data_IF_633017861629
#
_entry.id   IF_633017861629
#
_cell.length_a   1.000
_cell.length_b   1.000
_cell.length_c   1.000
_cell.angle_alpha   90.00
_cell.angle_beta   90.00
_cell.angle_gamma   90.00
#
_symmetry.space_group_name_H-M   'P 1'
#
loop_
_entity.id
_entity.type
_entity.pdbx_description
1 polymer ?
#
# COMPACT_ATOMS: atom_id res chain seq x y z
N UNK A 1 -15.47 24.35 7.20
CA UNK A 1 -16.06 23.98 7.73
C UNK A 1 -16.38 22.55 7.04
N UNK A 2 -16.11 22.33 6.07
CA UNK A 2 -16.97 20.83 5.28
C UNK A 2 -15.90 20.07 5.75
N UNK A 3 -14.55 20.04 5.61
CA UNK A 3 -13.36 19.49 5.96
C UNK A 3 -13.49 19.09 7.53
N UNK A 4 -14.62 19.46 8.47
CA UNK A 4 -14.71 19.28 9.89
C UNK A 4 -15.94 18.49 10.27
N UNK A 5 -16.44 18.04 8.83
CA UNK A 5 -17.45 17.18 9.16
C UNK A 5 -16.74 15.40 8.64
N UNK A 6 -16.15 15.72 7.30
CA UNK A 6 -15.25 14.23 7.37
C UNK A 6 -14.60 13.86 8.16
N UNK A 7 -13.94 14.80 9.24
CA UNK A 7 -13.27 14.43 10.27
C UNK A 7 -14.21 13.80 11.14
N UNK A 8 -15.10 14.05 11.39
CA UNK A 8 -16.72 14.26 12.76
C UNK A 8 -17.18 12.58 11.80
N UNK A 9 -16.90 12.50 10.56
CA UNK A 9 -17.34 11.21 9.54
C UNK A 9 -16.63 9.92 10.38
N UNK A 10 -14.97 10.52 10.57
CA UNK A 10 -14.26 8.97 10.79
C UNK A 10 -14.02 8.63 12.43
N UNK A 11 -15.10 9.55 12.91
CA UNK A 11 -15.14 9.84 14.26
C UNK A 11 -16.60 9.14 15.08
N UNK A 12 -17.53 8.91 13.87
CA UNK A 12 -18.68 8.76 14.75
C UNK A 12 -19.67 7.91 13.32
N UNK A 13 -19.05 6.32 13.34
CA UNK A 13 -19.96 5.12 12.81
C UNK A 13 -21.22 5.84 12.77
N UNK A 14 -22.04 6.94 12.49
CA UNK A 14 -23.83 7.00 12.51
C UNK A 14 -24.33 6.55 10.79
N UNK A 15 -25.57 5.68 11.20
CA UNK A 15 -26.49 4.93 9.68
C UNK A 15 -26.19 6.04 9.03
N UNK A 16 -25.35 5.89 7.91
CA UNK A 16 -26.12 6.48 6.07
C UNK A 16 -26.91 5.33 5.95
N UNK A 17 -28.26 5.94 5.91
CA UNK A 17 -29.59 5.07 5.54
C UNK A 17 -29.81 5.81 4.24
N UNK A 18 -28.32 5.39 3.53
CA UNK A 18 -28.73 4.99 1.82
C UNK A 18 -28.40 3.84 1.30
N UNK A 19 -29.58 3.49 1.03
CA UNK A 19 -29.32 2.40 -0.09
C UNK A 19 -27.90 2.34 -0.49
N UNK A 20 -26.73 1.56 -0.13
CA UNK A 20 -26.28 0.65 -1.36
C UNK A 20 -26.56 0.50 -2.70
N UNK A 21 -26.57 0.69 -3.89
CA UNK A 21 -27.20 0.08 -4.92
C UNK A 21 -26.77 -1.02 -5.04
N UNK A 22 -27.51 -2.56 -4.07
CA UNK A 22 -27.21 -3.71 -4.83
C UNK A 22 -27.27 -4.53 -6.00
N UNK A 23 -27.13 -3.29 -7.39
CA UNK A 23 -27.55 -3.68 -8.50
C UNK A 23 -26.70 -2.67 -9.51
N UNK A 24 -25.86 -2.80 -9.61
CA UNK A 24 -24.61 -2.42 -10.95
C UNK A 24 -23.50 -3.53 -11.66
N UNK A 25 -24.52 -3.98 -12.69
CA UNK A 25 -24.08 -4.62 -13.46
C UNK A 25 -22.64 -3.88 -14.48
N UNK A 26 -21.44 -4.22 -13.51
CA UNK A 26 -20.22 -4.00 -14.47
C UNK A 26 -20.50 -4.23 -15.32
N UNK A 27 -20.21 -3.75 -16.63
CA UNK A 27 -20.68 -4.39 -18.49
C UNK A 27 -19.36 -5.04 -18.64
N UNK A 28 -19.29 -6.39 -18.92
CA UNK A 28 -18.21 -7.60 -19.45
C UNK A 28 -16.76 -6.38 -19.66
N UNK A 29 -15.93 -6.52 -18.36
CA UNK A 29 -14.16 -6.74 -18.48
C UNK A 29 -13.71 -6.31 -17.27
N UNK A 30 -12.91 -7.15 -17.01
CA UNK A 30 -12.10 -7.47 -15.37
C UNK A 30 -12.23 -6.62 -14.08
N UNK A 31 -12.34 -6.75 -13.26
CA UNK A 31 -12.75 -6.21 -12.33
C UNK A 31 -11.60 -6.68 -10.40
N UNK A 32 -11.53 -5.68 -9.91
CA UNK A 32 -10.71 -6.07 -8.15
C UNK A 32 -11.98 -7.14 -7.54
N UNK A 33 -12.60 -8.51 -8.07
CA UNK A 33 -13.71 -8.97 -7.94
C UNK A 33 -12.80 -10.01 -7.15
N UNK A 34 -13.46 -10.61 -6.04
CA UNK A 34 -13.06 -11.58 -5.15
C UNK A 34 -12.46 -11.26 -4.15
N UNK A 35 -12.03 -9.84 -3.78
CA UNK A 35 -11.74 -9.28 -2.67
C UNK A 35 -12.92 -8.41 -1.70
N UNK A 36 -13.42 -9.06 -0.97
CA UNK A 36 -13.98 -8.21 -0.02
C UNK A 36 -15.16 -8.70 -0.36
N UNK A 37 -16.22 -7.95 -0.60
CA UNK A 37 -17.79 -8.04 -0.70
C UNK A 37 -17.28 -7.94 -2.72
N UNK A 38 -16.71 -7.79 -3.23
CA UNK A 38 -16.43 -7.66 -4.73
C UNK A 38 -16.70 -8.39 -5.13
N UNK A 39 -17.17 -8.73 -6.41
CA UNK A 39 -17.42 -10.72 -6.51
C UNK A 39 -17.92 -11.09 -8.09
N UNK A 40 -17.52 -11.93 -8.45
CA UNK A 40 -17.99 -12.23 -9.98
C UNK A 40 -19.27 -12.70 -10.21
N UNK A 41 -19.77 -11.92 -11.48
CA UNK A 41 -20.97 -12.45 -11.86
C UNK A 41 -21.23 -13.60 -12.63
N UNK A 42 -19.92 -13.94 -12.68
CA UNK A 42 -20.02 -15.33 -14.14
C UNK A 42 -18.54 -15.83 -13.52
N UNK A 43 -18.79 -17.34 -13.74
CA UNK A 43 -17.27 -18.29 -13.51
C UNK A 43 -16.76 -17.86 -14.78
N UNK A 44 -17.19 -17.55 -15.98
CA UNK A 44 -16.07 -16.83 -17.44
C UNK A 44 -15.17 -16.03 -16.84
N UNK A 45 -15.34 -15.39 -15.90
CA UNK A 45 -14.95 -13.99 -15.92
C UNK A 45 -13.09 -14.45 -14.96
N UNK A 46 -12.24 -13.99 -15.55
CA UNK A 46 -10.80 -14.40 -14.89
C UNK A 46 -10.51 -13.30 -14.16
N UNK A 47 -9.54 -13.72 -13.35
CA UNK A 47 -9.06 -12.81 -11.91
C UNK A 47 -7.99 -11.87 -12.85
N UNK A 48 -7.71 -11.09 -12.14
CA UNK A 48 -6.87 -9.85 -12.44
C UNK A 48 -5.23 -10.83 -12.44
N UNK A 49 -4.27 -10.48 -13.21
CA UNK A 49 -2.90 -11.64 -13.00
C UNK A 49 -2.20 -9.86 -12.68
N UNK A 50 -2.36 -8.51 -12.98
CA UNK A 50 -1.42 -7.69 -12.67
C UNK A 50 -1.76 -6.33 -12.36
N UNK A 51 -0.76 -5.31 -11.77
CA UNK A 51 -1.39 -4.19 -11.33
C UNK A 51 -2.13 -3.34 -12.95
N UNK A 52 -1.52 -3.61 -13.97
CA UNK A 52 -2.32 -2.99 -15.06
C UNK A 52 -3.48 -3.44 -15.07
N UNK A 53 -3.96 -4.04 -14.88
CA UNK A 53 -5.59 -5.02 -14.93
C UNK A 53 -6.31 -4.33 -13.21
N UNK A 54 -5.70 -4.41 -12.75
CA UNK A 54 -6.61 -3.68 -11.73
C UNK A 54 -6.42 -1.86 -12.05
N UNK A 55 -5.73 -1.71 -12.35
CA UNK A 55 -6.11 -0.15 -12.63
C UNK A 55 -6.98 0.22 -13.39
N UNK A 56 -7.20 -0.25 -14.65
CA UNK A 56 -8.24 -0.18 -15.55
C UNK A 56 -9.37 -0.83 -14.72
N UNK A 57 -9.59 -1.52 -13.91
CA UNK A 57 -10.63 -2.06 -13.26
C UNK A 57 -10.85 -0.54 -12.11
N UNK A 58 -10.01 -0.09 -11.38
CA UNK A 58 -10.61 1.17 -10.87
C UNK A 58 -11.17 2.11 -11.61
N UNK A 59 -10.15 2.42 -12.54
CA UNK A 59 -10.94 3.46 -13.44
C UNK A 59 -12.49 3.40 -14.02
N UNK A 60 -12.43 2.07 -14.27
CA UNK A 60 -13.82 2.01 -14.64
C UNK A 60 -14.90 1.91 -13.46
N UNK A 61 -14.72 1.80 -12.56
CA UNK A 61 -14.98 1.91 -11.18
C UNK A 61 -15.60 3.33 -10.82
N UNK A 62 -14.05 4.23 -10.98
CA UNK A 62 -14.38 6.03 -10.50
C UNK A 62 -15.17 6.35 -11.56
N UNK A 63 -14.99 5.96 -13.33
CA UNK A 63 -16.23 6.37 -13.88
C UNK A 63 -17.57 6.11 -13.57
N UNK A 64 -17.91 5.19 -13.42
CA UNK A 64 -19.18 5.09 -12.86
C UNK A 64 -19.49 5.40 -11.55
N UNK A 65 -19.05 5.69 -10.57
CA UNK A 65 -18.77 6.05 -9.68
C UNK A 65 -19.51 7.73 -9.43
N UNK A 66 -18.37 8.43 -10.45
CA UNK A 66 -18.81 9.86 -11.05
C UNK A 66 -20.00 10.08 -11.65
N UNK A 67 -20.02 9.30 -12.55
CA UNK A 67 -21.62 9.23 -13.13
C UNK A 67 -23.29 9.26 -12.37
N UNK A 68 -23.23 8.40 -11.23
CA UNK A 68 -23.93 8.47 -10.19
C UNK A 68 -23.53 9.88 -8.85
N UNK A 69 -22.29 10.31 -8.75
CA UNK A 69 -22.26 11.25 -8.06
C UNK A 69 -21.29 12.42 -8.39
N UNK A 70 -21.82 12.85 -9.63
CA UNK A 70 -21.08 14.05 -10.12
C UNK A 70 -20.73 15.30 -9.06
N UNK A 71 -21.19 15.31 -7.87
CA UNK A 71 -20.33 16.40 -6.97
C UNK A 71 -19.12 15.83 -6.53
N UNK A 72 -18.30 15.52 -6.80
CA UNK A 72 -16.95 14.43 -6.16
C UNK A 72 -15.86 14.89 -7.31
N UNK A 73 -16.69 15.12 -8.47
CA UNK A 73 -15.87 15.60 -9.48
C UNK A 73 -15.29 16.86 -9.30
N UNK A 74 -15.25 17.40 -8.10
CA UNK A 74 -15.08 18.99 -8.22
C UNK A 74 -14.30 19.15 -6.40
N UNK A 75 -14.55 17.79 -5.83
CA UNK A 75 -13.66 17.72 -4.80
C UNK A 75 -12.29 17.16 -4.48
N UNK A 76 -11.19 17.33 -4.14
CA UNK A 76 -10.06 17.06 -3.86
C UNK A 76 -9.69 16.27 -3.55
N UNK A 77 -9.45 15.05 -5.07
CA UNK A 77 -9.36 13.63 -4.76
C UNK A 77 -7.87 12.82 -4.48
N UNK A 78 -7.29 12.16 -3.32
CA UNK A 78 -6.28 11.43 -3.14
C UNK A 78 -6.36 10.37 -3.26
N UNK A 79 -5.79 8.96 -3.48
CA UNK A 79 -5.53 7.66 -3.83
C UNK A 79 -4.68 7.16 -2.97
N UNK A 80 -5.20 6.83 -1.35
CA UNK A 80 -4.21 6.17 -0.56
C UNK A 80 -4.05 4.58 -0.64
N UNK A 81 -2.51 4.10 -0.75
CA UNK A 81 -2.58 2.39 -0.89
C UNK A 81 -1.68 2.01 0.93
N UNK A 82 -1.73 1.26 1.13
CA UNK A 82 -0.83 0.83 1.98
C UNK A 82 -0.68 -0.95 1.84
N UNK A 83 1.03 -0.84 1.85
CA UNK A 83 1.89 -2.38 1.67
C UNK A 83 2.26 -2.52 -0.35
N UNK A 84 1.24 -3.82 -0.74
CA UNK A 84 0.92 -4.23 -1.72
C UNK A 84 -0.41 -3.15 -2.60
N UNK A 85 -1.16 -2.16 -1.70
CA UNK A 85 -1.56 -1.34 -2.11
C UNK A 85 -1.38 -0.27 -2.84
N UNK A 86 0.13 0.07 -2.12
CA UNK A 86 0.61 1.09 -2.61
C UNK A 86 1.14 1.38 -4.09
N UNK A 87 1.59 -0.44 -4.70
CA UNK A 87 1.42 0.06 -6.45
C UNK A 87 0.45 -0.05 -6.98
N UNK A 88 -1.03 -0.73 -6.56
CA UNK A 88 -2.22 -0.22 -7.27
C UNK A 88 -2.94 0.84 -6.93
N UNK A 89 -2.00 1.86 -6.00
CA UNK A 89 -2.38 3.45 -5.79
C UNK A 89 -1.65 3.93 -6.79
N UNK A 90 0.12 3.41 -7.07
CA UNK A 90 0.48 4.03 -8.04
C UNK A 90 -0.19 3.65 -9.57
N UNK A 91 -0.37 3.00 -9.98
CA UNK A 91 -0.77 2.35 -11.10
C UNK A 91 -2.33 2.70 -11.45
N UNK A 92 -3.34 3.11 -10.44
CA UNK A 92 -4.20 3.88 -10.19
C UNK A 92 -3.96 5.10 -10.87
N UNK A 93 -3.30 5.98 -9.95
CA UNK A 93 -3.47 7.17 -10.34
C UNK A 93 -2.35 7.34 -11.66
N UNK A 94 -1.85 6.57 -12.10
CA UNK A 94 -0.90 6.44 -14.03
C UNK A 94 -2.46 6.54 -14.72
N UNK A 95 -3.18 5.43 -14.84
CA UNK A 95 -4.06 5.51 -16.03
C UNK A 95 -4.96 6.45 -15.76
N UNK A 96 -5.10 7.36 -14.42
CA UNK A 96 -6.20 8.19 -14.16
C UNK A 96 -5.38 9.63 -14.60
N UNK A 97 -4.25 9.98 -14.64
CA UNK A 97 -3.78 11.23 -15.70
C UNK A 97 -3.73 11.07 -16.83
N UNK A 98 -4.09 9.61 -17.28
CA UNK A 98 -4.17 9.31 -19.19
C UNK A 98 -5.26 9.55 -19.42
N UNK A 99 -6.22 8.95 -18.45
CA UNK A 99 -7.94 9.46 -18.61
C UNK A 99 -8.31 10.82 -18.49
N UNK A 100 -7.92 11.51 -17.40
CA UNK A 100 -7.78 13.10 -17.44
C UNK A 100 -7.64 13.64 -18.69
N UNK A 101 -6.29 13.29 -18.96
CA UNK A 101 -5.30 14.12 -19.91
C UNK A 101 -6.59 13.80 -21.43
N UNK A 102 -7.26 12.80 -21.39
CA UNK A 102 -8.01 12.54 -23.34
C UNK A 102 -9.40 12.94 -22.55
N UNK A 103 -9.68 13.47 -21.22
CA UNK A 103 -10.87 14.12 -21.27
C UNK A 103 -11.94 13.12 -21.20
N UNK A 104 -11.55 12.01 -20.47
CA UNK A 104 -12.50 10.90 -20.27
C UNK A 104 -12.88 10.67 -18.99
N UNK A 105 -12.39 11.77 -18.10
CA UNK A 105 -12.71 11.30 -16.31
C UNK A 105 -12.28 13.11 -16.03
N UNK A 106 -13.37 13.54 -15.37
CA UNK A 106 -13.49 14.97 -14.92
C UNK A 106 -13.61 14.81 -12.98
N UNK A 107 -12.07 14.99 -12.94
CA UNK A 107 -12.14 15.14 -11.21
C UNK A 107 -10.90 16.19 -10.39
N UNK A 108 -10.59 16.55 -9.91
CA UNK A 108 -9.70 17.45 -9.12
C UNK A 108 -8.74 16.43 -8.63
N UNK A 109 -8.14 16.10 -9.49
CA UNK A 109 -6.82 14.95 -8.83
C UNK A 109 -5.54 15.47 -8.15
N UNK A 110 -5.19 15.43 -7.17
CA UNK A 110 -4.21 15.89 -6.25
C UNK A 110 -3.36 15.46 -5.89
N UNK A 111 -2.97 14.08 -5.94
CA UNK A 111 -1.81 12.70 -5.14
C UNK A 111 -2.32 11.97 -4.86
N UNK A 112 -1.52 10.88 -4.49
CA UNK A 112 -1.58 10.20 -4.07
C UNK A 112 -0.78 9.95 -2.79
N UNK A 113 -1.09 8.98 -1.52
CA UNK A 113 -0.37 8.54 -0.58
C UNK A 113 0.03 7.36 -0.35
N UNK A 114 1.26 6.93 0.12
CA UNK A 114 2.32 5.55 0.01
C UNK A 114 2.49 4.90 1.38
N UNK A 115 1.16 4.42 1.93
CA UNK A 115 2.29 4.42 3.26
C UNK A 115 3.04 2.55 3.19
N UNK A 116 4.17 2.49 3.76
CA UNK A 116 4.75 1.17 4.00
C UNK A 116 4.57 0.27 2.56
N UNK A 117 4.70 1.18 1.19
CA UNK A 117 4.39 0.44 0.46
C UNK A 117 5.54 -0.55 -0.11
N UNK A 118 4.97 -1.10 -0.65
CA UNK A 118 6.23 -2.51 -1.29
C UNK A 118 6.43 -1.91 -2.85
N UNK A 119 6.61 -1.11 -3.22
CA UNK A 119 6.97 -0.09 -4.42
C UNK A 119 8.42 -1.36 -5.14
N UNK A 120 9.61 -1.46 -4.49
CA UNK A 120 10.33 -2.05 -4.99
C UNK A 120 10.85 -2.93 -4.42
N UNK A 121 10.60 -3.96 -4.26
CA UNK A 121 10.89 -5.43 -3.69
C UNK A 121 12.30 -5.60 -3.39
N UNK A 122 13.49 -5.47 -4.45
CA UNK A 122 14.67 -6.04 -4.39
C UNK A 122 15.33 -4.40 -3.70
N UNK A 123 15.05 -3.34 -3.26
CA UNK A 123 15.43 -2.43 -2.09
C UNK A 123 15.30 -2.89 -1.36
N UNK A 124 13.87 -3.57 -0.38
CA UNK A 124 13.75 -3.73 1.04
C UNK A 124 14.50 -5.22 1.01
N UNK A 125 14.64 -6.14 -0.08
CA UNK A 125 15.05 -7.47 0.77
C UNK A 125 16.54 -7.52 0.74
N UNK A 126 17.61 -6.46 -0.13
CA UNK A 126 18.59 -6.46 0.00
C UNK A 126 18.80 -5.37 1.78
N UNK A 127 17.99 -5.52 2.40
CA UNK A 127 18.10 -4.97 3.52
C UNK A 127 18.20 -5.60 4.48
N UNK A 128 17.20 -6.64 4.46
CA UNK A 128 16.99 -7.71 5.01
C UNK A 128 17.84 -8.23 6.46
N UNK A 129 18.99 -8.96 5.90
CA UNK A 129 19.96 -9.41 6.38
C UNK A 129 21.14 -8.47 7.26
N UNK A 130 21.14 -6.79 6.93
CA UNK A 130 21.96 -5.88 7.44
C UNK A 130 21.06 -5.67 8.58
N UNK A 131 19.61 -5.13 8.22
CA UNK A 131 18.72 -4.42 9.22
C UNK A 131 18.85 -5.64 10.72
N UNK A 132 18.65 -7.15 10.10
CA UNK A 132 18.08 -7.91 10.93
C UNK A 132 19.19 -8.28 11.89
N UNK A 133 20.59 -7.81 11.48
CA UNK A 133 21.94 -8.17 11.79
C UNK A 133 21.98 -6.89 12.86
N UNK A 134 22.26 -5.77 12.47
CA UNK A 134 22.43 -4.02 13.13
C UNK A 134 21.49 -4.01 14.02
N UNK A 135 20.28 -4.75 14.05
CA UNK A 135 19.66 -4.78 15.16
C UNK A 135 19.85 -5.37 16.47
N UNK A 136 20.36 -6.75 16.04
CA UNK A 136 20.54 -7.75 17.36
C UNK A 136 19.94 -8.71 16.96
N UNK A 137 19.01 -9.40 15.79
CA UNK A 137 18.22 -10.50 15.81
C UNK A 137 18.66 -11.27 15.55
N UNK A 138 19.58 -11.26 15.00
CA UNK A 138 19.91 -12.76 14.28
C UNK A 138 21.66 -13.08 14.00
N UNK A 139 22.04 -13.65 14.38
CA UNK A 139 23.73 -14.46 14.00
C UNK A 139 24.07 -13.66 12.84
N UNK A 140 25.28 -13.93 13.05
CA UNK A 140 26.23 -13.95 11.51
C UNK A 140 26.02 -15.04 10.78
N UNK A 141 25.82 -16.00 11.02
CA UNK A 141 25.28 -17.31 10.45
C UNK A 141 24.00 -17.56 9.31
N UNK A 142 23.35 -16.81 10.30
CA UNK A 142 21.71 -16.33 9.30
C UNK A 142 21.50 -15.08 8.80
N UNK A 143 22.58 -14.72 8.87
CA UNK A 143 22.96 -12.64 8.10
C UNK A 143 23.50 -13.77 6.65
N UNK A 144 24.62 -14.53 6.51
CA UNK A 144 24.82 -14.99 5.29
C UNK A 144 23.96 -15.87 4.43
N UNK A 145 23.04 -16.78 5.43
CA UNK A 145 21.86 -17.43 4.93
C UNK A 145 21.07 -16.70 4.01
N UNK A 146 20.88 -15.48 4.99
CA UNK A 146 19.64 -14.56 4.13
C UNK A 146 20.00 -13.75 2.89
N UNK A 147 22.14 -13.14 2.74
CA UNK A 147 22.06 -12.45 1.95
C UNK A 147 22.77 -13.54 0.82
N UNK A 148 22.88 -14.75 1.11
CA UNK A 148 22.63 -15.99 0.03
C UNK A 148 21.72 -15.76 -0.74
N UNK A 149 20.36 -16.24 -0.49
CA UNK A 149 19.13 -16.25 -0.69
C UNK A 149 18.64 -14.52 -1.46
N UNK A 150 19.11 -13.50 -0.78
CA UNK A 150 19.16 -12.15 -1.37
C UNK A 150 19.80 -11.96 -2.73
N UNK A 151 20.56 -12.83 -3.05
CA UNK A 151 21.71 -13.07 -4.20
C UNK A 151 20.71 -13.92 -5.41
N UNK A 152 20.35 -14.58 -4.99
CA UNK A 152 19.31 -15.50 -6.16
C UNK A 152 17.95 -14.71 -5.93
N UNK A 153 17.37 -14.24 -5.15
CA UNK A 153 16.69 -12.75 -6.15
C UNK A 153 16.78 -12.17 -6.76
N UNK A 154 17.81 -11.56 -6.94
CA UNK A 154 18.48 -10.52 -7.69
C UNK A 154 18.84 -11.61 -9.36
N UNK A 155 19.51 -12.72 -9.06
CA UNK A 155 19.64 -13.06 -10.53
C UNK A 155 18.15 -13.86 -11.27
N UNK A 156 17.17 -14.18 -9.71
CA UNK A 156 15.90 -14.59 -10.63
C UNK A 156 15.22 -13.13 -11.51
N UNK A 157 15.15 -11.85 -10.39
CA UNK A 157 14.81 -11.14 -11.24
C UNK A 157 15.37 -10.05 -12.52
N UNK A 158 16.90 -10.44 -12.68
CA UNK A 158 17.69 -9.74 -13.89
C UNK A 158 17.23 -11.27 -14.97
N UNK A 159 16.66 -12.28 -14.44
CA UNK A 159 16.18 -12.88 -15.48
C UNK A 159 14.55 -13.34 -16.00
N UNK A 160 13.90 -11.98 -15.57
CA UNK A 160 12.26 -11.58 -15.37
C UNK A 160 12.01 -12.89 -14.56
N UNK A 161 12.54 -13.40 -14.11
CA UNK A 161 11.62 -14.77 -13.43
C UNK A 161 11.17 -13.92 -12.28
N UNK A 162 10.42 -13.61 -12.07
CA UNK A 162 9.61 -12.83 -10.91
C UNK A 162 9.27 -13.91 -10.04
N UNK A 163 8.27 -14.63 -10.86
CA UNK A 163 7.31 -16.10 -9.79
C UNK A 163 8.42 -16.42 -8.74
N UNK A 164 10.11 -17.24 -9.46
CA UNK A 164 10.99 -17.49 -8.41
C UNK A 164 11.49 -16.44 -7.48
N UNK A 165 11.53 -15.29 -8.41
CA UNK A 165 12.30 -14.20 -6.90
C UNK A 165 11.09 -13.76 -5.75
N UNK A 166 9.66 -14.35 -6.19
CA UNK A 166 8.67 -14.83 -5.10
C UNK A 166 8.75 -15.57 -4.08
N UNK A 167 8.92 -16.80 -4.99
CA UNK A 167 9.39 -18.04 -3.82
C UNK A 167 10.65 -17.71 -3.45
N UNK A 168 11.64 -17.20 -4.07
CA UNK A 168 12.81 -17.18 -2.76
C UNK A 168 12.61 -15.98 -1.99
N UNK A 169 11.89 -14.55 -2.28
CA UNK A 169 11.39 -13.79 -0.44
C UNK A 169 10.69 -14.46 0.07
N UNK A 170 10.15 -15.31 -0.04
CA UNK A 170 9.36 -16.35 0.90
C UNK A 170 9.71 -16.79 1.54
N UNK A 171 10.70 -17.39 1.12
CA UNK A 171 11.89 -18.23 1.96
C UNK A 171 12.82 -17.45 2.88
N UNK A 172 13.49 -16.17 2.16
CA UNK A 172 13.78 -15.14 3.22
C UNK A 172 12.80 -15.00 4.33
N UNK A 173 11.91 -14.30 4.40
CA UNK A 173 10.84 -14.15 5.03
C UNK A 173 10.68 -15.03 6.08
N UNK A 174 10.95 -16.74 5.75
CA UNK A 174 10.37 -17.60 6.65
C UNK A 174 11.67 -17.98 7.48
N UNK A 175 13.27 -17.72 7.09
CA UNK A 175 14.33 -17.94 7.52
C UNK A 175 14.41 -16.92 8.55
N UNK A 176 14.13 -15.77 8.32
CA UNK A 176 13.84 -14.27 8.99
C UNK A 176 13.12 -14.74 10.59
N UNK A 177 12.22 -15.30 10.26
CA UNK A 177 11.16 -15.31 10.98
C UNK A 177 11.40 -16.61 12.59
N UNK A 178 12.02 -17.40 11.40
CA UNK A 178 12.70 -18.65 12.11
C UNK A 178 14.06 -18.39 13.03
N UNK A 179 14.78 -17.81 12.79
CA UNK A 179 16.25 -17.41 13.20
C UNK A 179 15.81 -16.19 14.58
N UNK A 180 14.89 -15.50 14.05
CA UNK A 180 14.02 -14.56 15.15
C UNK A 180 13.28 -15.14 16.11
N UNK A 181 13.13 -16.64 16.57
CA UNK A 181 12.11 -16.88 17.28
C UNK A 181 10.87 -16.44 16.91
N UNK A 182 10.38 -15.99 15.93
CA UNK A 182 9.30 -15.71 15.09
C UNK A 182 8.55 -13.93 15.34
N UNK A 183 9.68 -13.55 15.20
CA UNK A 183 9.52 -12.22 14.71
C UNK A 183 8.17 -11.88 14.23
N UNK A 184 7.49 -10.17 14.78
CA UNK A 184 6.21 -10.12 13.81
C UNK A 184 7.35 -9.19 12.64
N UNK A 185 7.26 -9.52 11.56
CA UNK A 185 7.94 -8.64 10.44
C UNK A 185 7.43 -7.80 9.93
N UNK A 186 5.85 -7.29 10.57
CA UNK A 186 5.23 -5.94 10.65
C UNK A 186 5.56 -5.16 11.51
N UNK A 187 5.78 -5.52 12.33
CA UNK A 187 6.20 -4.44 13.60
C UNK A 187 7.53 -5.17 14.26
N UNK A 188 8.40 -5.23 14.33
CA UNK A 188 9.62 -5.55 14.98
C UNK A 188 9.45 -5.64 16.86
N UNK A 189 9.31 -4.70 17.40
CA UNK A 189 8.92 -3.96 18.60
C UNK A 189 7.38 -4.96 19.46
N UNK A 190 6.44 -5.85 18.47
CA UNK A 190 5.95 -6.61 19.02
C UNK A 190 6.25 -8.08 19.38
N UNK A 191 5.44 -8.53 20.43
CA UNK A 191 6.19 -10.18 21.26
C UNK A 191 5.71 -11.05 19.67
N UNK A 192 7.46 -11.53 19.52
CA UNK A 192 7.75 -12.69 18.92
C UNK A 192 6.74 -14.12 19.37
N UNK A 193 6.09 -14.84 18.14
CA UNK A 193 5.67 -15.88 18.59
C UNK A 193 5.60 -16.74 17.01
N UNK A 194 6.30 -17.85 17.29
CA UNK A 194 6.67 -18.99 15.89
C UNK A 194 5.14 -19.44 15.48
N UNK A 195 4.08 -19.33 16.87
CA UNK A 195 3.24 -20.41 16.54
C UNK A 195 1.94 -19.77 16.37
N UNK A 196 2.26 -17.95 16.40
CA UNK A 196 0.72 -17.22 16.10
C UNK A 196 1.15 -16.35 14.74
N UNK A 197 0.14 -15.92 13.96
CA UNK A 197 0.16 -15.06 12.86
C UNK A 197 1.03 -13.43 13.48
N UNK A 198 1.20 -13.14 12.41
CA UNK A 198 1.53 -11.25 13.32
C UNK A 198 0.52 -11.27 13.27
N UNK A 199 0.49 -10.11 13.88
CA UNK A 199 -0.93 -9.07 14.72
C UNK A 199 -1.62 -8.60 13.99
N UNK A 200 -1.06 -8.18 12.75
CA UNK A 200 -1.80 -7.54 11.32
C UNK A 200 -2.37 -8.70 11.24
N UNK A 201 -2.37 -9.69 11.00
CA UNK A 201 -3.09 -10.80 10.14
C UNK A 201 -3.78 -11.48 11.37
N UNK A 202 -3.77 -11.27 12.90
CA UNK A 202 -4.56 -11.97 14.06
C UNK A 202 -5.78 -11.45 14.19
N UNK A 203 -6.46 -10.50 13.26
CA UNK A 203 -7.72 -10.18 13.27
C UNK A 203 -8.49 -10.87 11.95
N UNK A 204 -8.33 -11.93 11.14
CA UNK A 204 -8.39 -12.33 9.56
C UNK A 204 -9.75 -13.05 9.87
N UNK A 205 -9.53 -14.11 11.47
CA UNK A 205 -11.23 -14.72 11.58
C UNK A 205 -11.90 -14.04 12.00
N UNK A 206 -11.80 -13.17 12.75
CA UNK A 206 -12.61 -12.47 13.88
C UNK A 206 -13.19 -11.44 12.57
N UNK A 207 -12.49 -11.06 11.45
CA UNK A 207 -13.04 -9.89 10.34
C UNK A 207 -13.83 -10.66 9.27
N UNK A 208 -13.37 -11.89 9.09
CA UNK A 208 -14.07 -13.19 8.08
C UNK A 208 -15.91 -13.10 9.17
N UNK A 209 -16.05 -13.66 10.09
CA UNK A 209 -16.86 -13.27 11.44
C UNK A 209 -18.20 -12.34 10.88
N UNK A 210 -17.01 -11.20 10.92
CA UNK A 210 -17.80 -10.04 11.72
C UNK A 210 -18.83 -9.69 10.33
N UNK A 211 -17.80 -9.49 9.05
CA UNK A 211 -18.17 -9.09 7.70
C UNK A 211 -19.33 -10.42 7.29
N UNK A 212 -19.13 -11.25 7.20
CA UNK A 212 -20.12 -12.66 6.77
C UNK A 212 -21.48 -12.72 7.67
N UNK A 213 -21.48 -11.82 8.69
CA UNK A 213 -22.83 -12.12 9.48
C UNK A 213 -23.50 -10.24 9.87
N UNK A 214 -23.36 -9.82 10.67
CA UNK A 214 -24.13 -8.75 11.22
C UNK A 214 -23.92 -7.29 9.45
N UNK A 215 -22.58 -7.43 8.94
CA UNK A 215 -22.28 -6.01 8.07
C UNK A 215 -22.64 -6.89 6.47
N UNK A 216 -22.71 -7.92 6.78
CA UNK A 216 -23.46 -8.48 5.69
C UNK A 216 -24.61 -8.16 5.32
N UNK A 217 -25.67 -8.45 6.49
CA UNK A 217 -26.62 -8.35 6.48
C UNK A 217 -26.77 -6.72 6.37
N UNK A 218 -26.62 -5.77 7.03
CA UNK A 218 -26.52 -4.37 7.32
C UNK A 218 -26.66 -3.33 5.86
N UNK A 219 -25.76 -3.98 4.86
CA UNK A 219 -25.10 -3.59 3.92
C UNK A 219 -26.04 -3.92 2.65
N UNK A 220 -27.35 -4.75 2.46
CA UNK A 220 -28.28 -5.79 1.54
C UNK A 220 -27.41 -6.29 0.97
N UNK A 221 -25.77 -6.96 1.28
CA UNK A 221 -25.53 -7.98 0.13
C UNK A 221 -25.89 -9.81 0.29
N UNK A 222 -25.99 -9.62 -0.93
CA UNK A 222 -26.49 -11.27 -1.41
C UNK A 222 -26.28 -12.19 -0.67
N UNK A 223 -26.65 -13.39 -0.63
CA UNK A 223 -26.08 -14.56 0.32
C UNK A 223 -25.06 -15.29 -0.31
N UNK A 224 -25.21 -15.07 -1.32
CA UNK A 224 -24.01 -15.60 -2.01
C UNK A 224 -22.57 -15.14 -2.07
N UNK A 225 -22.65 -14.15 -1.73
CA UNK A 225 -21.31 -13.33 -1.81
C UNK A 225 -20.52 -13.28 -0.48
N UNK A 226 -19.57 -14.32 -0.95
CA UNK A 226 -18.78 -14.55 0.72
C UNK A 226 -17.49 -13.62 0.36
N UNK A 227 -17.23 -12.47 1.88
CA UNK A 227 -16.34 -11.92 2.23
C UNK A 227 -15.13 -12.89 3.08
N UNK A 228 -13.91 -12.11 2.31
CA UNK A 228 -12.53 -12.86 2.82
C UNK A 228 -11.54 -11.49 3.32
N UNK A 229 -11.06 -11.67 4.18
CA UNK A 229 -10.04 -10.77 4.71
C UNK A 229 -8.63 -10.59 3.65
N UNK A 230 -8.68 -12.12 3.14
CA UNK A 230 -6.88 -12.10 2.20
C UNK A 230 -7.99 -13.27 1.26
N UNK A 231 -7.87 -13.21 -0.16
CA UNK A 231 -7.94 -13.82 -1.00
C UNK A 231 -6.91 -14.36 -1.22
N UNK A 232 -6.60 -15.92 -1.40
CA UNK A 232 -5.71 -16.55 -2.06
C UNK A 232 -5.34 -16.98 -3.45
N UNK A 233 -6.12 -16.91 -3.94
CA UNK A 233 -6.30 -17.26 -5.38
C UNK A 233 -5.90 -16.01 -5.60
N UNK A 234 -6.61 -14.51 -5.47
CA UNK A 234 -6.05 -13.37 -6.24
C UNK A 234 -4.55 -13.38 -5.80
N UNK A 235 -4.20 -13.58 -4.90
CA UNK A 235 -2.66 -13.16 -4.08
C UNK A 235 -1.77 -14.36 -5.22
N UNK A 236 -2.27 -15.82 -5.31
CA UNK A 236 -1.47 -16.52 -6.41
C UNK A 236 -1.65 -16.01 -7.77
N UNK A 237 -2.44 -15.39 -8.20
CA UNK A 237 -2.46 -14.97 -9.40
C UNK A 237 -1.77 -13.63 -9.42
N UNK A 238 -1.68 -12.82 -8.35
CA UNK A 238 -0.79 -11.56 -8.65
C UNK A 238 0.52 -12.05 -8.22
N UNK A 239 0.95 -13.20 -7.78
CA UNK A 239 2.16 -13.69 -7.61
C UNK A 239 3.75 -13.03 -8.30
N UNK A 240 3.24 -13.12 -9.72
CA UNK A 240 4.37 -13.10 -10.75
C UNK A 240 4.17 -11.44 -11.02
N UNK A 241 3.71 -10.72 -10.18
CA UNK A 241 3.67 -8.98 -10.51
C UNK A 241 3.96 -8.43 -9.31
N UNK A 242 4.09 -9.22 -8.17
CA UNK A 242 4.66 -8.70 -6.19
C UNK A 242 5.80 -8.52 -6.59
N UNK A 243 6.93 -9.16 -7.38
CA UNK A 243 8.25 -8.50 -7.57
C UNK A 243 8.69 -7.68 -8.79
N UNK A 244 7.84 -7.35 -9.06
CA UNK A 244 7.77 -5.97 -10.35
C UNK A 244 8.16 -4.95 -9.84
N UNK A 245 9.01 -4.46 -9.48
CA UNK A 245 9.36 -2.89 -9.20
C UNK A 245 8.33 -2.07 -10.12
N UNK A 246 7.48 -0.98 -9.32
CA UNK A 246 6.75 0.22 -10.27
C UNK A 246 7.21 1.63 -10.27
N UNK A 247 8.57 1.82 -9.79
CA UNK A 247 9.59 2.98 -9.65
C UNK A 247 9.51 3.61 -11.42
N UNK A 248 9.30 3.05 -12.41
CA UNK A 248 9.32 3.82 -13.49
C UNK A 248 8.17 4.40 -13.55
N UNK A 249 6.83 4.09 -13.05
CA UNK A 249 5.75 4.61 -13.22
C UNK A 249 5.56 5.87 -12.05
N UNK A 250 6.03 5.78 -10.80
CA UNK A 250 6.45 7.00 -10.10
C UNK A 250 7.16 8.05 -10.95
N UNK A 251 8.02 7.60 -11.41
CA UNK A 251 9.46 8.92 -11.93
C UNK A 251 8.32 9.56 -13.36
N UNK A 252 7.26 8.75 -14.47
CA UNK A 252 6.36 9.32 -14.88
C UNK A 252 5.48 10.33 -14.46
N UNK A 253 4.75 9.67 -13.08
CA UNK A 253 3.68 10.81 -12.42
C UNK A 253 5.04 12.35 -11.76
N UNK A 254 6.08 11.77 -11.44
CA UNK A 254 6.85 12.91 -10.88
C UNK A 254 7.54 13.86 -11.98
N UNK A 255 7.29 13.46 -13.47
CA UNK A 255 8.20 14.33 -14.19
C UNK A 255 7.70 14.66 -15.15
N UNK A 256 5.92 14.63 -15.16
CA UNK A 256 4.25 14.74 -15.96
C UNK A 256 3.55 15.25 -15.64
N UNK A 257 3.22 15.19 -14.08
CA UNK A 257 2.38 16.04 -13.40
C UNK A 257 2.91 16.44 -12.19
N UNK A 258 1.95 17.36 -11.75
CA UNK A 258 1.83 18.41 -10.33
C UNK A 258 1.45 17.59 -9.43
N UNK A 259 1.08 16.08 -9.65
CA UNK A 259 0.22 15.81 -8.31
C UNK A 259 1.44 15.38 -7.49
N UNK A 260 1.00 15.67 -6.29
CA UNK A 260 1.95 14.97 -5.33
C UNK A 260 1.63 13.93 -4.61
N UNK A 261 2.93 13.25 -4.64
CA UNK A 261 3.42 11.71 -4.23
C UNK A 261 3.83 11.99 -2.86
N UNK A 262 3.16 11.14 -1.86
CA UNK A 262 3.37 11.33 -0.21
C UNK A 262 3.64 10.22 0.03
N UNK A 263 4.70 9.70 0.30
CA UNK A 263 5.31 8.58 0.55
C UNK A 263 5.28 8.16 2.33
N UNK A 264 4.97 7.31 3.46
CA UNK A 264 5.58 7.08 4.35
C UNK A 264 5.25 5.92 5.10
N UNK A 265 6.35 5.86 6.03
CA UNK A 265 6.83 4.30 6.30
C UNK A 265 7.55 4.55 7.80
N UNK A 266 6.93 3.34 8.51
CA UNK A 266 7.14 2.96 9.66
C UNK A 266 8.41 2.90 10.03
N UNK A 267 9.05 3.48 10.88
CA UNK A 267 10.89 2.31 11.54
C UNK A 267 10.44 1.04 12.00
N UNK A 268 9.64 0.51 12.40
CA UNK A 268 9.66 -0.73 12.64
C UNK A 268 8.70 -1.82 12.09
N UNK A 269 8.75 -1.58 10.72
CA UNK A 269 8.67 -2.72 9.64
C UNK A 269 9.99 -3.14 9.42
N UNK A 270 9.50 -4.35 9.37
CA UNK A 270 11.18 -5.06 8.76
C UNK A 270 10.36 -5.57 6.86
N UNK A 271 9.60 -5.86 6.52
CA UNK A 271 9.15 -6.54 5.67
C UNK A 271 9.34 -5.27 4.55
N UNK A 272 8.47 -3.95 4.86
CA UNK A 272 8.74 -2.76 4.35
C UNK A 272 9.83 -1.77 5.03
N UNK A 273 10.95 -2.02 5.14
CA UNK A 273 11.93 -1.10 5.72
C UNK A 273 12.30 0.21 5.36
N UNK A 274 12.20 1.24 6.04
CA UNK A 274 12.56 2.36 5.87
C UNK A 274 14.28 2.55 4.90
N UNK A 275 14.76 1.73 5.39
CA UNK A 275 15.99 1.64 4.27
C UNK A 275 15.76 1.62 2.89
N UNK A 276 14.72 0.51 2.56
CA UNK A 276 14.47 0.61 0.91
C UNK A 276 13.56 1.13 0.48
N UNK A 277 12.93 1.68 1.42
CA UNK A 277 11.80 2.82 0.89
C UNK A 277 13.18 3.92 0.50
N UNK A 278 13.93 4.43 1.42
CA UNK A 278 15.14 5.61 1.13
C UNK A 278 15.69 5.05 -0.15
N UNK A 279 16.53 4.00 -0.44
CA UNK A 279 16.72 3.37 -1.63
C UNK A 279 15.94 3.70 -3.19
N UNK A 280 14.97 3.12 -3.04
CA UNK A 280 14.11 3.50 -3.93
C UNK A 280 14.01 4.96 -4.70
N UNK A 281 13.79 5.76 -3.30
CA UNK A 281 13.53 7.26 -3.32
C UNK A 281 14.50 7.81 -4.18
N UNK A 282 15.79 7.25 -3.37
CA UNK A 282 17.06 7.68 -4.03
C UNK A 282 17.69 7.63 -5.39
N UNK A 283 17.25 6.26 -6.02
CA UNK A 283 17.59 5.84 -7.08
C UNK A 283 16.58 6.66 -8.08
N UNK A 284 15.48 6.77 -7.76
CA UNK A 284 14.20 7.52 -8.40
C UNK A 284 15.08 8.43 -9.44
N UNK A 285 14.67 8.33 -11.25
CA UNK A 285 15.17 9.25 -12.44
C UNK A 285 14.06 10.45 -12.39
N UNK A 286 14.01 11.46 -12.10
CA UNK A 286 13.15 12.43 -12.31
C UNK A 286 13.83 14.56 -12.45
N UNK A 287 13.58 14.95 -12.99
CA UNK A 287 14.03 16.07 -12.89
C UNK A 287 14.51 16.76 -11.60
N UNK A 288 14.37 16.27 -10.39
CA UNK A 288 14.31 16.86 -9.51
C UNK A 288 15.61 15.79 -8.65
N UNK A 289 16.05 14.88 -8.93
CA UNK A 289 16.89 13.76 -8.16
C UNK A 289 18.09 14.08 -7.79
N UNK A 290 18.47 15.50 -8.39
CA UNK A 290 20.10 16.06 -7.42
C UNK A 290 19.88 16.63 -6.49
N UNK A 291 18.19 17.92 -6.29
CA UNK A 291 17.74 18.61 -5.33
C UNK A 291 17.62 17.37 -4.32
N UNK A 292 17.04 16.25 -4.54
CA UNK A 292 16.62 15.12 -3.59
C UNK A 292 17.83 15.07 -2.90
N UNK A 293 18.74 14.40 -3.43
CA UNK A 293 20.22 13.79 -2.75
C UNK A 293 20.81 14.88 -2.06
N UNK A 294 20.48 15.99 -2.29
CA UNK A 294 21.38 17.19 -1.34
C UNK A 294 20.59 17.35 -0.16
N UNK A 295 18.96 17.76 -0.50
CA UNK A 295 17.78 17.51 0.68
C UNK A 295 18.40 16.74 1.81
N UNK A 296 18.29 17.21 3.40
CA UNK A 296 18.14 16.62 4.29
C UNK A 296 17.02 16.39 5.05
N UNK A 297 16.66 15.37 5.43
CA UNK A 297 16.02 15.26 6.35
C UNK A 297 15.41 15.69 7.81
N UNK A 298 14.66 16.79 7.92
CA UNK A 298 13.87 17.77 9.15
C UNK A 298 13.31 16.47 9.91
N UNK A 299 13.45 16.91 10.67
CA UNK A 299 12.42 16.29 12.39
C UNK A 299 11.04 16.40 12.23
N UNK A 300 10.45 16.48 12.78
CA UNK A 300 8.91 16.73 12.97
C UNK A 300 8.15 16.68 14.15
N UNK A 301 8.51 17.30 15.03
CA UNK A 301 8.05 17.57 16.31
C UNK A 301 6.82 18.04 16.71
N UNK A 302 5.89 16.62 17.56
CA UNK A 302 4.24 17.09 17.85
C UNK A 302 4.58 17.39 19.36
N UNK A 303 4.28 18.05 20.02
CA UNK A 303 4.24 18.07 21.28
C UNK A 303 5.55 18.00 22.34
N UNK A 304 6.66 18.23 21.50
CA UNK A 304 8.09 18.22 22.20
C UNK A 304 8.16 16.95 21.96
N UNK A 305 7.67 16.16 21.10
CA UNK A 305 7.85 14.74 20.71
C UNK A 305 8.15 14.57 19.02
N UNK A 306 9.37 14.24 18.74
CA UNK A 306 10.00 13.75 17.40
C UNK A 306 9.17 12.69 17.00
N UNK A 307 8.23 12.67 16.61
CA UNK A 307 7.43 11.94 15.95
C UNK A 307 7.91 10.85 14.54
N UNK A 308 9.19 11.61 13.76
CA UNK A 308 8.72 11.25 12.39
C UNK A 308 10.54 12.21 11.37
N UNK A 309 10.76 12.08 10.26
CA UNK A 309 11.71 12.70 9.80
C UNK A 309 10.96 12.55 8.24
N UNK A 310 11.39 13.77 8.27
CA UNK A 310 10.83 14.27 6.95
C UNK A 310 11.41 15.06 5.87
N UNK A 311 11.44 14.58 4.49
CA UNK A 311 12.08 14.63 3.50
C UNK A 311 11.04 15.44 2.31
N UNK A 312 11.13 16.60 1.69
CA UNK A 312 10.44 17.01 0.48
C UNK A 312 11.52 17.96 -0.15
N UNK A 313 10.78 17.63 -1.82
CA UNK A 313 11.39 18.26 -3.13
C UNK A 313 10.12 18.34 -3.83
N UNK A 314 10.29 19.79 -4.49
CA UNK A 314 8.55 19.65 -5.19
C UNK A 314 7.47 18.90 -4.54
N UNK A 315 7.20 18.13 -5.70
CA UNK A 315 5.88 17.41 -5.28
C UNK A 315 5.63 15.92 -4.75
N UNK A 316 7.29 15.79 -4.08
CA UNK A 316 7.48 14.06 -3.63
C UNK A 316 8.09 15.04 -2.08
N UNK A 317 7.57 14.16 -0.52
CA UNK A 317 7.63 14.01 -0.09
C UNK A 317 8.15 12.66 0.85
N UNK A 318 8.89 12.30 1.77
CA UNK A 318 8.47 11.05 2.34
C UNK A 318 8.66 11.87 4.24
N UNK A 319 8.41 10.82 4.75
CA UNK A 319 8.04 10.52 6.28
C UNK A 319 8.66 9.15 6.89
N UNK A 320 9.10 9.46 7.63
CA UNK A 320 10.06 8.44 8.04
C UNK A 320 9.90 8.03 9.19
N UNK A 321 8.06 7.63 10.03
CA UNK A 321 7.45 7.52 11.33
C UNK A 321 8.10 6.56 12.18
N UNK A 322 8.63 7.75 13.39
CA UNK A 322 9.22 7.06 14.84
C UNK A 322 7.70 6.31 15.36
N UNK A 323 8.36 5.45 16.25
CA UNK A 323 7.34 4.32 16.85
C UNK A 323 5.87 3.82 15.78
N UNK A 324 6.38 3.59 15.11
CA UNK A 324 5.46 2.66 13.88
C UNK A 324 5.79 1.90 13.60
N UNK A 325 4.97 0.04 12.96
CA UNK A 325 5.62 -0.30 11.60
C UNK A 325 4.56 -0.13 10.47
N UNK A 326 4.24 -1.30 9.98
CA UNK A 326 3.76 -1.65 8.71
C UNK A 326 1.95 -0.58 8.63
N UNK A 327 1.76 -0.23 9.92
CA UNK A 327 0.37 0.38 10.12
C UNK A 327 0.78 1.71 10.66
N UNK A 328 1.24 2.56 10.12
CA UNK A 328 1.51 3.88 11.12
C UNK A 328 0.19 4.41 11.27
N UNK A 329 -1.10 4.10 10.53
CA UNK A 329 -2.32 5.02 10.92
C UNK A 329 -2.27 4.83 12.43
N UNK A 330 -2.25 3.01 12.88
CA UNK A 330 -2.39 2.34 13.89
C UNK A 330 -1.46 2.88 14.98
N UNK A 331 -0.47 2.71 14.95
CA UNK A 331 1.10 2.33 15.59
C UNK A 331 1.56 4.36 16.27
N UNK A 332 1.07 5.39 14.95
CA UNK A 332 1.42 6.43 15.36
C UNK A 332 0.30 7.41 14.79
N UNK A 333 -0.29 7.06 15.55
CA UNK A 333 -1.62 8.12 15.09
C UNK A 333 -1.64 9.86 15.13
N UNK A 334 -0.82 10.60 16.20
CA UNK A 334 -0.22 11.78 16.36
C UNK A 334 0.51 12.52 15.18
N UNK A 335 1.61 10.94 14.57
CA UNK A 335 2.23 11.75 13.00
C UNK A 335 1.12 11.55 12.06
N UNK A 336 0.26 10.48 11.85
CA UNK A 336 -0.66 10.19 10.31
C UNK A 336 -1.27 11.40 10.80
N UNK A 337 -1.74 11.90 11.91
CA UNK A 337 -3.02 13.33 11.89
C UNK A 337 -2.05 14.36 11.65
N UNK A 338 -0.87 14.72 11.58
CA UNK A 338 -0.44 15.75 11.24
C UNK A 338 -0.17 15.72 9.57
N UNK A 339 1.01 14.31 9.29
CA UNK A 339 0.88 14.39 7.77
C UNK A 339 -0.56 14.79 6.83
N UNK A 340 -1.73 13.86 7.35
CA UNK A 340 -3.16 14.42 6.99
C UNK A 340 -2.82 15.71 6.85
N UNK A 341 -3.01 16.39 7.79
CA UNK A 341 -3.04 18.12 8.25
C UNK A 341 -2.09 18.83 7.13
N UNK A 342 -1.00 18.32 6.76
CA UNK A 342 0.07 18.98 6.21
C UNK A 342 -0.44 18.60 4.57
N UNK A 343 -0.07 17.51 4.79
CA UNK A 343 -0.42 16.97 2.91
C UNK A 343 -1.51 17.49 2.38
N UNK A 344 -3.00 17.12 2.85
CA UNK A 344 -4.02 17.23 2.50
C UNK A 344 -4.97 18.69 2.89
N UNK A 345 -4.57 19.42 3.79
CA UNK A 345 -5.69 20.61 4.18
C UNK A 345 -4.73 22.06 3.44
N UNK A 346 -3.60 21.79 3.85
CA UNK A 346 -3.17 22.99 3.89
C UNK A 346 -1.83 23.15 2.97
N UNK A 347 -2.09 22.02 1.90
CA UNK A 347 -1.50 21.86 0.58
C UNK A 347 -2.00 22.99 -0.84
#
# INVERSE_FOLDING_TARGET
>A
MVARRAWNAFKRLRKFSGNWPSKHKLNGERSLLGVGFSYFSSSSVKMVQNNKEIGRDLINFLKTFLSEHEEFQKIPLYIFGESYGGKMAVEFAYQLVQEIRRGEVTVHFKGIGLGDAYISPIHYILNYGSLALNLGLIEKKDFNEISNLTEDVKVAIERRDFLAASDIEAKITDTVIKATQGIDVYNIVLKSNISALPRFLSYQDSCNQLMNTKIKESLNISADIEWNFINDDIYSALQGDLMRPVTGTIEALLNETDIKIIVYNGVFDFLVNTAGTAMWLDDLKWNRSSEWQETNKQPLEIDMVNEAYVKQVGNLVFYTVLRAGHSVPVDNIPAMEEILKRELLYS
#
